data_IF_004961118670
#
_entry.id   IF_004961118670
#
_cell.length_a   1.000
_cell.length_b   1.000
_cell.length_c   1.000
_cell.angle_alpha   90.00
_cell.angle_beta   90.00
_cell.angle_gamma   90.00
#
_symmetry.space_group_name_H-M   'P 1'
#
loop_
_entity.id
_entity.type
_entity.pdbx_description
1 polymer ?
#
# COMPACT_ATOMS: atom_id res chain seq x y z
N UNK A 1 -13.86 15.08 -14.38
CA UNK A 1 -12.88 14.42 -14.86
C UNK A 1 -12.02 14.16 -13.78
N UNK A 2 -12.31 12.99 -12.53
CA UNK A 2 -11.00 12.98 -11.42
C UNK A 2 -9.63 13.16 -11.81
N UNK A 3 -8.60 14.38 -11.37
CA UNK A 3 -7.25 13.95 -11.82
C UNK A 3 -6.42 12.69 -11.66
N UNK A 4 -5.56 12.40 -12.23
CA UNK A 4 -4.86 11.45 -12.06
C UNK A 4 -4.01 11.83 -10.55
N UNK A 5 -3.85 10.68 -9.62
CA UNK A 5 -3.42 11.31 -8.51
C UNK A 5 -1.55 11.49 -8.64
N UNK A 6 -1.01 12.21 -8.02
CA UNK A 6 0.35 12.71 -7.97
C UNK A 6 1.02 11.33 -7.86
N UNK A 7 2.42 11.09 -8.73
CA UNK A 7 3.59 9.84 -8.66
C UNK A 7 4.72 10.60 -7.83
N UNK A 8 4.32 9.91 -6.95
CA UNK A 8 5.93 9.57 -6.54
C UNK A 8 7.09 8.90 -6.81
N UNK A 9 8.17 9.51 -6.87
CA UNK A 9 9.08 8.15 -7.49
C UNK A 9 10.42 8.05 -6.37
N UNK A 10 11.45 6.91 -6.83
CA UNK A 10 12.77 6.64 -5.86
C UNK A 10 13.31 8.40 -5.74
N UNK A 11 13.23 8.91 -6.58
CA UNK A 11 14.29 10.15 -6.56
C UNK A 11 13.47 11.24 -5.29
N UNK A 12 12.15 11.26 -4.93
CA UNK A 12 11.55 12.02 -4.43
C UNK A 12 11.53 11.27 -2.85
N UNK A 13 11.55 10.00 -3.02
CA UNK A 13 11.65 9.61 -1.32
C UNK A 13 13.53 9.86 -1.14
N UNK A 14 14.69 9.83 -2.54
CA UNK A 14 15.79 10.44 -2.18
C UNK A 14 15.95 11.97 -1.19
N UNK A 15 15.46 13.05 -1.93
CA UNK A 15 14.43 14.38 -1.44
C UNK A 15 14.51 14.26 -0.24
N UNK A 16 13.40 13.17 0.27
CA UNK A 16 12.80 13.46 1.39
C UNK A 16 13.99 12.60 2.69
N UNK A 17 14.35 11.72 2.46
CA UNK A 17 16.00 11.38 3.04
C UNK A 17 16.83 12.19 2.61
N UNK A 18 17.63 12.82 1.94
CA UNK A 18 18.07 13.73 1.95
C UNK A 18 17.98 14.61 3.41
N UNK A 19 16.83 15.42 3.29
CA UNK A 19 16.07 16.46 4.24
C UNK A 19 16.20 16.11 5.72
N UNK A 20 16.07 14.86 5.58
CA UNK A 20 15.74 14.30 7.07
C UNK A 20 17.24 13.89 7.63
N UNK A 21 18.17 13.55 7.07
CA UNK A 21 19.68 12.80 7.32
C UNK A 21 20.53 15.10 7.14
N UNK A 22 20.06 15.68 6.62
CA UNK A 22 21.01 16.75 6.84
C UNK A 22 22.06 16.26 5.30
N UNK A 23 22.31 15.67 4.69
CA UNK A 23 22.79 15.00 3.49
C UNK A 23 22.68 15.59 2.36
N UNK A 24 23.64 16.05 1.37
CA UNK A 24 23.45 16.14 0.19
C UNK A 24 22.77 14.83 -0.90
N UNK A 25 21.61 15.16 -1.81
CA UNK A 25 20.90 14.27 -2.37
C UNK A 25 22.06 12.90 -3.20
N UNK A 26 22.60 13.49 -3.73
CA UNK A 26 23.95 12.58 -4.32
C UNK A 26 24.38 11.39 -3.37
N UNK A 27 24.60 11.77 -2.10
CA UNK A 27 24.84 10.48 -1.15
C UNK A 27 23.24 9.58 -1.08
N UNK A 28 22.68 10.44 -0.36
CA UNK A 28 20.98 10.11 0.09
C UNK A 28 20.75 8.96 -1.09
N UNK A 29 20.77 9.61 -2.55
CA UNK A 29 20.01 8.31 -3.58
C UNK A 29 20.75 7.05 -3.89
N UNK A 30 22.08 6.64 -3.26
CA UNK A 30 22.38 5.30 -3.52
C UNK A 30 22.12 4.82 -2.77
N UNK A 31 21.90 5.62 -1.24
CA UNK A 31 21.24 4.95 -0.13
C UNK A 31 20.33 4.35 -0.82
N UNK A 32 18.63 5.47 -0.82
CA UNK A 32 17.98 5.05 -0.75
C UNK A 32 17.63 3.52 -1.78
N UNK A 33 18.45 3.39 -2.64
CA UNK A 33 18.83 2.89 -4.24
C UNK A 33 18.73 1.24 -3.82
N UNK A 34 19.87 1.53 -2.55
CA UNK A 34 20.73 0.30 -1.63
C UNK A 34 19.42 -0.52 -0.82
N UNK A 35 18.70 0.59 -0.35
CA UNK A 35 17.60 -0.21 0.86
C UNK A 35 16.54 -0.95 -0.40
N UNK A 36 15.90 -0.53 -1.28
CA UNK A 36 14.67 -1.14 -2.40
C UNK A 36 15.81 -1.80 -3.08
N UNK A 37 16.86 -2.01 -3.67
CA UNK A 37 17.35 -3.29 -4.01
C UNK A 37 18.09 -4.22 -2.67
N UNK A 38 18.12 -4.13 -1.80
CA UNK A 38 18.27 -5.07 -0.83
C UNK A 38 16.86 -6.04 -0.21
N UNK A 39 15.51 -4.74 -0.20
CA UNK A 39 14.41 -5.12 0.31
C UNK A 39 13.80 -6.23 -0.96
N UNK A 40 14.29 -6.15 -2.40
CA UNK A 40 13.92 -6.47 -3.40
C UNK A 40 14.37 -8.15 -3.44
N UNK A 41 15.64 -8.08 -3.67
CA UNK A 41 16.75 -9.21 -3.33
C UNK A 41 16.09 -10.10 -2.19
N UNK A 42 15.99 -10.01 -0.91
CA UNK A 42 15.36 -10.56 0.18
C UNK A 42 14.12 -11.39 -0.07
N UNK A 43 13.22 -10.59 -0.77
CA UNK A 43 12.00 -11.03 -1.51
C UNK A 43 12.40 -12.22 -2.33
N UNK A 44 13.17 -12.29 -3.84
CA UNK A 44 13.87 -13.13 -4.60
C UNK A 44 14.15 -14.24 -3.94
N UNK A 45 14.77 -14.33 -2.83
CA UNK A 45 15.47 -15.27 -2.42
C UNK A 45 15.00 -16.17 -1.33
N UNK A 46 13.30 -15.53 -1.31
CA UNK A 46 12.55 -16.27 -0.01
C UNK A 46 12.03 -17.94 -0.94
N UNK A 47 12.82 -18.93 0.42
CA UNK A 47 12.58 -20.26 -0.22
C UNK A 47 11.35 -20.63 0.85
N UNK A 48 10.19 -21.11 0.72
CA UNK A 48 9.03 -20.56 -0.15
C UNK A 48 8.70 -19.67 0.32
N UNK A 49 8.70 -18.81 1.32
CA UNK A 49 8.47 -18.05 1.94
C UNK A 49 9.40 -16.65 3.00
N UNK A 50 9.19 -15.57 2.71
CA UNK A 50 9.99 -14.91 4.05
C UNK A 50 8.96 -13.74 4.55
N UNK A 51 9.48 -13.48 5.65
CA UNK A 51 8.61 -12.02 6.52
C UNK A 51 9.01 -11.37 6.87
N UNK A 52 9.62 -10.24 6.35
CA UNK A 52 10.41 -8.58 6.04
C UNK A 52 9.96 -7.68 7.40
N UNK A 53 10.16 -7.86 8.53
CA UNK A 53 9.84 -6.22 9.38
C UNK A 53 10.42 -5.39 9.63
N UNK A 54 10.15 -3.85 8.67
CA UNK A 54 10.53 -2.83 8.90
C UNK A 54 9.54 -2.53 10.49
N UNK A 55 9.90 -2.13 11.40
CA UNK A 55 9.27 -1.70 12.57
C UNK A 55 9.05 -0.09 12.22
N UNK A 56 7.83 0.18 12.12
CA UNK A 56 7.08 1.47 12.42
C UNK A 56 6.71 1.65 11.11
N UNK A 57 7.32 0.89 10.07
CA UNK A 57 6.35 0.87 8.56
C UNK A 57 5.90 0.23 8.41
N UNK A 58 5.52 -1.55 8.39
CA UNK A 58 5.21 -2.40 8.27
C UNK A 58 6.05 -3.42 8.32
N UNK A 59 5.22 -4.66 7.46
CA UNK A 59 5.75 -6.33 6.97
C UNK A 59 5.94 -6.36 5.38
N UNK A 60 6.74 -6.80 4.92
CA UNK A 60 6.71 -7.70 3.78
C UNK A 60 6.89 -8.81 3.72
N UNK A 61 5.47 -9.77 3.08
CA UNK A 61 5.66 -10.96 2.94
C UNK A 61 5.42 -11.86 1.79
N UNK A 62 6.43 -12.86 1.48
CA UNK A 62 6.05 -13.81 0.60
C UNK A 62 5.84 -14.81 1.01
N UNK A 63 4.72 -14.95 0.27
CA UNK A 63 3.83 -16.46 0.63
C UNK A 63 3.39 -16.71 -0.72
N UNK A 64 3.28 -18.10 -0.75
CA UNK A 64 2.21 -19.15 -1.53
C UNK A 64 1.10 -19.13 -1.66
N UNK A 65 0.44 -19.26 -3.05
CA UNK A 65 -0.73 -18.76 -3.29
C UNK A 65 -1.35 -20.23 -3.41
N UNK A 66 -2.58 -20.56 -3.08
CA UNK A 66 -3.03 -21.40 -3.58
C UNK A 66 -3.76 -21.15 -5.38
N UNK A 67 -3.45 -22.26 -5.78
CA UNK A 67 -3.59 -22.56 -7.52
C UNK A 67 -5.61 -21.83 -7.43
N UNK A 68 -5.90 -21.31 -8.24
CA UNK A 68 -7.29 -20.95 -8.30
C UNK A 68 -7.97 -21.60 -9.48
N UNK A 69 -9.02 -22.21 -9.35
CA UNK A 69 -9.74 -23.23 -10.40
C UNK A 69 -10.27 -21.96 -11.39
N UNK A 70 -10.00 -22.96 -12.28
CA UNK A 70 -10.63 -22.35 -13.19
C UNK A 70 -10.47 -21.04 -13.94
N UNK A 71 -9.74 -20.51 -14.36
CA UNK A 71 -9.01 -18.59 -15.15
C UNK A 71 -10.01 -19.07 -16.21
N UNK A 72 -10.87 -18.48 -16.91
CA UNK A 72 -11.31 -18.91 -18.23
C UNK A 72 -10.52 -17.73 -18.93
N UNK A 73 -10.01 -17.97 -20.51
CA UNK A 73 -9.57 -17.07 -21.43
C UNK A 73 -10.20 -15.68 -21.77
N UNK A 74 -10.50 -14.55 -21.64
CA UNK A 74 -11.66 -14.24 -21.77
C UNK A 74 -12.12 -13.99 -23.37
N UNK A 75 -11.23 -14.65 -24.23
CA UNK A 75 -11.27 -13.80 -25.96
C UNK A 75 -11.60 -15.65 -26.13
N UNK A 76 -11.43 -16.82 -25.64
CA UNK A 76 -11.42 -17.73 -26.65
C UNK A 76 -12.13 -18.53 -25.43
N UNK A 77 -13.03 -18.39 -23.89
CA UNK A 77 -13.81 -19.42 -23.25
C UNK A 77 -13.16 -20.21 -22.46
N UNK A 78 -12.03 -20.87 -22.86
CA UNK A 78 -11.10 -22.09 -22.36
C UNK A 78 -10.73 -21.50 -21.30
N UNK A 79 -11.11 -23.08 -20.36
CA UNK A 79 -10.27 -23.26 -19.15
C UNK A 79 -8.88 -23.02 -19.17
N UNK A 80 -8.16 -22.41 -18.06
CA UNK A 80 -6.88 -22.00 -18.35
C UNK A 80 -6.57 -22.21 -16.69
N UNK A 81 -5.56 -23.42 -16.09
CA UNK A 81 -5.15 -23.73 -15.24
C UNK A 81 -3.98 -22.67 -14.53
N UNK A 82 -4.07 -21.87 -13.22
CA UNK A 82 -3.10 -21.56 -13.16
C UNK A 82 -2.51 -22.10 -11.99
N UNK A 83 -1.17 -22.57 -11.70
CA UNK A 83 -0.26 -23.29 -10.94
C UNK A 83 -0.26 -22.22 -9.36
N UNK A 84 -0.34 -22.60 -8.82
CA UNK A 84 0.18 -21.82 -7.70
C UNK A 84 1.89 -21.76 -7.55
N UNK A 85 1.69 -20.17 -6.85
CA UNK A 85 3.17 -19.34 -7.21
C UNK A 85 3.25 -18.73 -5.74
N UNK A 86 4.17 -17.76 -5.68
CA UNK A 86 4.70 -16.87 -4.62
C UNK A 86 3.89 -15.22 -5.01
N UNK A 87 3.71 -15.10 -4.00
CA UNK A 87 3.10 -13.43 -3.88
C UNK A 87 3.50 -12.56 -2.91
N UNK A 88 3.39 -11.54 -3.38
CA UNK A 88 4.14 -10.66 -2.37
C UNK A 88 3.16 -10.07 -1.36
N UNK A 89 2.64 -9.32 -0.36
CA UNK A 89 1.94 -8.74 0.26
C UNK A 89 2.70 -7.80 1.70
N UNK A 90 2.23 -6.46 1.22
CA UNK A 90 2.65 -5.53 2.27
C UNK A 90 1.24 -5.18 3.49
N UNK A 91 1.88 -5.19 4.88
CA UNK A 91 0.92 -5.11 5.50
C UNK A 91 1.31 -3.72 6.37
N UNK A 92 0.20 -2.76 6.27
CA UNK A 92 1.07 -1.04 6.56
C UNK A 92 0.91 -1.40 8.72
N UNK A 93 2.41 -0.58 9.18
CA UNK A 93 2.00 -0.97 10.92
C UNK A 93 0.72 -0.13 11.41
N UNK A 94 0.71 -0.22 12.64
CA UNK A 94 -0.27 -0.06 13.31
C UNK A 94 -0.59 1.51 13.01
N UNK A 95 0.34 2.50 13.43
CA UNK A 95 0.35 4.12 13.13
C UNK A 95 -0.26 4.24 11.71
N UNK A 96 0.74 3.58 10.84
CA UNK A 96 0.49 4.05 9.43
C UNK A 96 -1.02 3.76 9.24
N UNK A 97 -1.90 2.90 9.42
CA UNK A 97 -3.64 2.14 9.62
C UNK A 97 -3.97 2.97 10.35
N UNK A 98 -3.81 3.76 11.30
CA UNK A 98 -4.60 4.55 11.51
C UNK A 98 -4.29 6.09 11.78
N UNK A 99 -3.57 6.75 10.67
CA UNK A 99 -3.37 7.80 9.98
C UNK A 99 -4.33 8.15 8.57
N UNK A 100 -4.34 6.83 8.06
CA UNK A 100 -4.74 6.70 7.07
C UNK A 100 -6.27 5.84 6.92
N UNK A 101 -6.99 5.29 8.58
CA UNK A 101 -8.39 4.66 8.36
C UNK A 101 -9.04 6.58 8.95
N UNK A 102 -8.63 7.66 8.83
CA UNK A 102 -9.13 8.29 9.71
C UNK A 102 -9.93 9.03 8.14
N UNK A 103 -11.63 8.99 8.81
CA UNK A 103 -12.57 9.45 7.90
C UNK A 103 -12.32 10.64 6.76
N UNK A 104 -12.80 10.46 5.58
CA UNK A 104 -12.64 11.91 4.81
C UNK A 104 -13.07 12.81 5.07
N UNK A 105 -14.29 12.44 6.37
CA UNK A 105 -15.28 14.05 6.27
C UNK A 105 -14.32 14.96 7.47
N UNK A 106 -13.66 14.06 8.62
CA UNK A 106 -12.64 15.20 9.16
C UNK A 106 -11.15 15.37 9.24
N UNK A 107 -10.93 14.75 7.72
CA UNK A 107 -9.99 15.87 6.59
C UNK A 107 -10.14 16.13 5.64
N UNK A 108 -11.50 17.30 5.60
CA UNK A 108 -11.97 18.24 4.76
C UNK A 108 -12.11 17.64 3.52
N UNK A 109 -11.91 16.55 2.86
CA UNK A 109 -12.03 15.70 1.82
C UNK A 109 -13.36 15.34 1.49
N UNK A 110 -13.81 15.72 -0.09
CA UNK A 110 -15.39 15.11 -0.50
C UNK A 110 -15.21 13.62 -0.25
N UNK A 111 -16.94 13.31 0.91
CA UNK A 111 -17.03 11.87 0.83
C UNK A 111 -17.69 11.32 -0.32
N UNK A 112 -17.14 10.14 -0.89
CA UNK A 112 -17.80 9.96 -1.85
C UNK A 112 -19.48 9.61 -1.96
N UNK A 113 -20.31 9.28 -2.55
CA UNK A 113 -21.39 8.37 -2.51
C UNK A 113 -21.61 7.12 -2.47
N UNK A 114 -22.58 6.89 -1.20
CA UNK A 114 -22.58 5.38 -1.11
C UNK A 114 -21.64 5.24 0.88
N UNK A 115 -20.81 5.91 0.81
CA UNK A 115 -20.29 6.27 2.01
C UNK A 115 -21.27 6.20 3.31
N UNK A 116 -20.93 5.43 4.14
CA UNK A 116 -21.96 5.83 5.37
C UNK A 116 -22.15 7.48 6.40
N UNK A 117 -20.84 7.77 6.16
CA UNK A 117 -20.78 9.59 6.18
C UNK A 117 -21.31 10.65 5.32
N UNK A 118 -21.55 9.75 4.12
CA UNK A 118 -22.41 10.72 3.00
C UNK A 118 -23.46 11.33 3.44
N UNK A 119 -23.52 12.92 3.58
CA UNK A 119 -24.76 13.61 3.96
C UNK A 119 -24.80 13.98 2.34
N UNK A 120 -26.46 14.04 1.95
CA UNK A 120 -26.76 14.54 0.42
C UNK A 120 -26.75 15.79 0.92
N UNK A 121 -27.42 16.53 2.05
CA UNK A 121 -27.75 17.51 1.98
C UNK A 121 -27.06 18.64 3.10
N UNK A 122 -26.34 19.04 3.36
CA UNK A 122 -25.58 20.36 4.38
C UNK A 122 -25.84 20.54 5.57
N UNK A 123 -26.42 19.16 6.18
CA UNK A 123 -26.43 18.61 7.84
C UNK A 123 -25.76 17.89 8.42
N UNK A 124 -24.79 18.10 8.82
CA UNK A 124 -23.83 17.30 9.82
C UNK A 124 -24.69 16.57 11.07
N UNK A 125 -25.14 14.93 10.69
CA UNK A 125 -25.29 14.63 11.96
C UNK A 125 -24.34 14.40 12.84
N UNK A 126 -24.52 14.23 13.80
CA UNK A 126 -22.71 14.67 14.67
C UNK A 126 -22.57 12.60 15.00
N UNK A 127 -21.97 11.99 14.17
CA UNK A 127 -21.56 10.48 14.61
C UNK A 127 -22.05 10.72 16.12
N UNK A 128 -23.24 9.67 16.45
CA UNK A 128 -23.56 9.16 18.20
C UNK A 128 -21.87 8.21 18.02
N UNK A 129 -21.22 8.70 19.44
CA UNK A 129 -20.78 7.75 20.15
C UNK A 129 -21.59 6.63 20.31
N UNK A 130 -21.17 5.23 19.79
CA UNK A 130 -21.68 4.00 20.79
C UNK A 130 -20.60 3.67 21.79
N UNK A 131 -20.99 4.42 23.00
CA UNK A 131 -20.41 3.82 24.48
C UNK A 131 -20.99 2.10 24.62
N UNK A 132 -19.86 1.34 24.64
CA UNK A 132 -19.67 -0.05 25.58
C UNK A 132 -18.21 -0.38 25.54
#
# INVERSE_FOLDING_TARGET
MASKPTTLTKKDLARRVSMLMGEPIYKSEPWVGAVVKALGQMMEEADPEVRIELRDFGVFEVKKTKAKPKARNPKTNETVFIPSRRKTHFKPSKKLKEILQKPLAELNYSVPEGSADFSQNGQHVPSRNVDS
#
